data_IF_141588351349
#
_entry.id   IF_141588351349
#
_cell.length_a   1.000
_cell.length_b   1.000
_cell.length_c   1.000
_cell.angle_alpha   90.00
_cell.angle_beta   90.00
_cell.angle_gamma   90.00
#
_symmetry.space_group_name_H-M   'P 1'
#
loop_
_entity.id
_entity.type
_entity.pdbx_description
1 polymer ?
#
# COMPACT_ATOMS: atom_id res chain seq x y z
N UNK A 1 52.16 -17.33 -10.93
CA UNK A 1 52.51 -17.69 -9.56
C UNK A 1 52.27 -17.15 -8.84
N UNK A 2 51.20 -17.69 -7.71
CA UNK A 2 50.88 -18.05 -6.53
C UNK A 2 50.35 -15.93 -5.51
N UNK A 3 49.21 -16.51 -5.38
CA UNK A 3 48.98 -17.02 -4.30
C UNK A 3 47.26 -16.97 -3.99
N UNK A 4 47.00 -18.28 -3.40
CA UNK A 4 45.31 -18.40 -2.91
C UNK A 4 45.36 -18.15 -1.27
N UNK A 5 44.56 -17.30 -1.22
CA UNK A 5 43.69 -17.75 1.23
C UNK A 5 42.70 -17.59 0.53
N UNK A 6 41.74 -18.01 1.53
CA UNK A 6 40.34 -17.94 1.48
C UNK A 6 39.88 -17.74 2.98
N UNK A 7 38.71 -17.90 2.83
CA UNK A 7 37.91 -17.45 4.51
C UNK A 7 36.90 -16.20 4.58
N UNK A 8 35.41 -16.49 4.93
CA UNK A 8 34.55 -16.84 5.53
C UNK A 8 33.95 -16.77 6.28
N UNK A 9 32.70 -16.43 6.10
CA UNK A 9 31.78 -15.90 7.78
C UNK A 9 31.77 -14.76 7.82
N UNK A 10 30.85 -13.96 8.34
CA UNK A 10 29.03 -14.40 8.73
C UNK A 10 28.59 -13.31 8.90
N UNK A 11 26.95 -12.68 9.59
CA UNK A 11 26.75 -12.09 9.66
C UNK A 11 26.51 -11.20 11.21
N UNK A 12 26.46 -9.77 11.33
CA UNK A 12 26.16 -8.47 12.10
C UNK A 12 25.35 -7.70 11.94
N UNK A 13 23.92 -7.21 11.86
CA UNK A 13 23.14 -6.84 13.38
C UNK A 13 23.07 -5.44 13.65
N UNK A 14 22.27 -4.67 12.57
CA UNK A 14 22.16 -3.69 12.96
C UNK A 14 21.43 -3.28 14.28
N UNK A 15 22.50 -2.94 15.45
CA UNK A 15 21.85 -2.45 16.72
C UNK A 15 21.25 -1.53 17.02
N UNK A 16 19.88 -1.60 17.06
CA UNK A 16 18.96 -0.44 17.75
C UNK A 16 19.01 -0.36 18.99
N UNK A 17 19.92 0.99 19.58
CA UNK A 17 20.11 1.05 20.90
C UNK A 17 18.65 1.41 21.90
N UNK A 18 18.66 0.77 22.66
CA UNK A 18 18.13 1.03 23.90
C UNK A 18 18.58 1.63 25.34
N UNK A 19 17.96 3.02 25.76
CA UNK A 19 19.17 3.94 26.59
C UNK A 19 18.88 3.12 28.07
N UNK A 20 20.19 3.06 28.84
CA UNK A 20 19.77 2.48 30.40
C UNK A 20 19.27 3.24 31.28
N UNK A 21 18.27 2.69 31.80
CA UNK A 21 17.55 3.82 32.87
C UNK A 21 18.32 3.67 34.25
N UNK A 22 19.60 4.59 34.85
CA UNK A 22 19.69 4.88 36.25
C UNK A 22 19.85 3.81 37.36
N UNK A 23 20.29 3.18 37.45
CA UNK A 23 20.06 2.77 38.99
C UNK A 23 20.64 3.28 40.24
N UNK A 24 19.99 3.85 41.00
CA UNK A 24 20.09 5.01 42.69
C UNK A 24 20.30 3.34 43.95
N UNK A 25 21.42 3.05 44.40
CA UNK A 25 21.34 2.52 45.59
C UNK A 25 21.00 3.64 46.54
N UNK A 26 20.57 1.92 47.67
CA UNK A 26 20.93 2.62 49.29
C UNK A 26 19.76 3.33 49.93
N UNK A 27 18.48 2.54 50.63
CA UNK A 27 18.90 2.46 51.78
C UNK A 27 18.23 1.53 52.51
N UNK A 28 18.50 0.34 53.26
CA UNK A 28 18.11 -0.31 53.94
C UNK A 28 17.62 0.47 55.25
N UNK A 29 16.22 -0.10 55.54
CA UNK A 29 16.61 -0.57 57.17
C UNK A 29 15.37 -2.16 57.38
N UNK A 30 16.04 -2.96 58.29
CA UNK A 30 15.66 -4.05 58.88
C UNK A 30 14.14 -3.83 59.35
N UNK A 31 13.45 -4.38 59.23
CA UNK A 31 11.49 -4.56 59.73
C UNK A 31 11.60 -6.62 59.33
N UNK A 32 11.51 -7.09 60.89
CA UNK A 32 10.88 -8.24 60.82
C UNK A 32 9.14 -8.40 60.39
N UNK A 33 8.48 -9.33 59.55
CA UNK A 33 7.45 -9.51 59.36
C UNK A 33 7.16 -10.14 60.44
N UNK A 34 5.42 -9.75 60.74
CA UNK A 34 4.39 -10.55 61.54
C UNK A 34 4.18 -12.11 60.73
N UNK A 35 3.69 -13.09 61.25
CA UNK A 35 3.09 -14.28 60.93
C UNK A 35 2.02 -14.17 60.60
N UNK A 36 1.56 -14.66 59.47
CA UNK A 36 -0.41 -15.08 59.58
C UNK A 36 -0.04 -14.37 57.95
N UNK A 37 -0.80 -14.72 56.16
CA UNK A 37 -1.94 -15.69 56.59
C UNK A 37 -1.69 -16.39 55.14
N UNK A 38 -1.77 -17.78 54.87
CA UNK A 38 -1.37 -18.71 53.48
C UNK A 38 -2.59 -17.68 52.53
N UNK A 39 -2.17 -16.95 51.49
CA UNK A 39 -3.16 -16.75 50.45
C UNK A 39 -4.00 -18.26 49.58
N UNK A 40 -4.57 -18.24 50.36
CA UNK A 40 -6.30 -19.43 49.44
C UNK A 40 -6.42 -19.07 48.58
N UNK A 41 -6.36 -19.77 47.56
CA UNK A 41 -6.69 -19.80 45.98
C UNK A 41 -6.85 -18.54 45.82
N UNK A 42 -5.89 -18.67 44.48
CA UNK A 42 -6.15 -17.42 43.35
C UNK A 42 -7.46 -18.50 42.40
N UNK A 43 -8.50 -17.41 43.11
CA UNK A 43 -9.96 -17.13 42.33
C UNK A 43 -9.38 -16.67 40.93
N UNK A 44 -9.34 -17.89 39.89
CA UNK A 44 -9.15 -17.47 38.60
C UNK A 44 -10.88 -17.19 37.99
N UNK A 45 -10.62 -15.43 37.74
CA UNK A 45 -11.90 -15.17 37.15
C UNK A 45 -12.22 -15.71 35.97
N UNK A 46 -13.22 -16.53 35.79
CA UNK A 46 -13.71 -17.27 34.08
C UNK A 46 -13.90 -16.05 33.12
N UNK A 47 -13.01 -16.18 32.31
CA UNK A 47 -12.44 -15.51 31.02
C UNK A 47 -14.18 -15.34 30.06
N UNK A 48 -14.96 -16.22 30.67
CA UNK A 48 -16.21 -16.27 29.78
C UNK A 48 -17.51 -15.49 30.09
N UNK A 49 -17.08 -14.22 30.61
CA UNK A 49 -18.28 -13.01 30.76
C UNK A 49 -17.63 -11.93 30.17
N UNK A 50 -16.49 -11.92 29.30
CA UNK A 50 -16.34 -10.56 28.30
C UNK A 50 -16.66 -10.76 26.73
N UNK A 51 -16.96 -12.24 26.57
CA UNK A 51 -17.57 -12.18 25.08
C UNK A 51 -19.05 -12.92 25.14
N UNK A 52 -19.98 -12.32 25.43
CA UNK A 52 -21.62 -12.07 24.64
C UNK A 52 -21.10 -11.43 23.16
N UNK A 53 -20.51 -12.49 22.28
CA UNK A 53 -20.39 -11.87 20.96
C UNK A 53 -21.81 -13.00 20.49
N UNK A 54 -22.77 -12.23 19.93
CA UNK A 54 -23.72 -13.03 18.88
C UNK A 54 -23.05 -14.41 17.90
N UNK A 55 -23.92 -15.61 18.55
CA UNK A 55 -23.72 -17.04 18.42
C UNK A 55 -22.77 -16.96 16.73
N UNK A 56 -23.71 -15.70 16.00
CA UNK A 56 -23.07 -16.28 14.52
C UNK A 56 -22.35 -15.81 13.93
N UNK A 57 -21.71 -14.91 14.90
CA UNK A 57 -19.83 -14.70 14.43
C UNK A 57 -18.63 -15.61 15.19
N UNK A 58 -19.35 -16.30 15.37
CA UNK A 58 -18.08 -17.94 16.33
C UNK A 58 -18.01 -18.88 15.55
N UNK A 59 -18.36 -18.31 14.33
CA UNK A 59 -17.93 -19.94 12.94
C UNK A 59 -16.51 -20.51 12.45
N UNK A 60 -15.83 -18.78 12.60
CA UNK A 60 -14.57 -18.86 12.13
C UNK A 60 -13.18 -18.13 13.28
N UNK A 61 -12.17 -18.97 13.54
CA UNK A 61 -10.76 -18.83 13.77
C UNK A 61 -10.86 -17.21 14.12
N UNK A 62 -10.82 -16.34 15.33
CA UNK A 62 -10.37 -15.31 15.32
C UNK A 62 -9.66 -14.27 14.68
N UNK A 63 -8.89 -14.91 13.55
CA UNK A 63 -7.68 -14.13 13.02
C UNK A 63 -8.12 -14.01 11.46
N UNK A 64 -9.17 -15.07 11.13
CA UNK A 64 -9.46 -15.53 9.87
C UNK A 64 -10.86 -13.92 10.32
N UNK A 65 -11.21 -13.95 11.19
CA UNK A 65 -12.37 -12.58 11.09
C UNK A 65 -11.58 -11.45 11.24
N UNK A 66 -10.63 -11.08 12.20
CA UNK A 66 -10.21 -10.14 11.82
C UNK A 66 -9.69 -9.79 10.41
N UNK A 67 -8.89 -11.07 9.47
CA UNK A 67 -8.59 -10.24 8.34
C UNK A 67 -9.77 -10.01 7.29
N UNK A 68 -11.05 -10.84 7.56
CA UNK A 68 -11.98 -10.94 6.63
C UNK A 68 -12.59 -8.70 6.55
N UNK A 69 -12.45 -8.49 8.40
CA UNK A 69 -13.41 -7.62 8.72
C UNK A 69 -12.15 -6.51 8.20
N UNK A 70 -10.71 -6.71 7.81
CA UNK A 70 -9.63 -5.72 7.39
C UNK A 70 -9.97 -5.66 5.94
N UNK A 71 -10.14 -6.92 5.43
CA UNK A 71 -10.99 -6.37 3.65
C UNK A 71 -12.02 -5.59 3.52
N UNK A 72 -12.86 -6.04 4.43
CA UNK A 72 -14.13 -5.45 4.12
C UNK A 72 -13.88 -3.63 4.30
N UNK A 73 -13.48 -2.96 5.73
CA UNK A 73 -13.10 -1.67 5.84
C UNK A 73 -12.04 -1.43 4.48
N UNK A 74 -11.01 -2.11 4.09
CA UNK A 74 -10.60 -1.54 2.96
C UNK A 74 -11.38 -1.27 1.48
N UNK A 75 -12.07 -2.53 1.62
CA UNK A 75 -13.49 -1.94 0.03
C UNK A 75 -14.46 -0.98 0.53
N UNK A 76 -14.70 -0.76 1.56
CA UNK A 76 -15.60 0.40 2.21
C UNK A 76 -14.59 1.97 1.75
N UNK A 77 -13.02 1.75 2.24
CA UNK A 77 -12.30 2.93 2.23
C UNK A 77 -12.16 3.05 0.45
N UNK A 78 -12.29 2.19 -0.39
CA UNK A 78 -11.94 2.38 -1.82
C UNK A 78 -13.00 2.87 -2.34
N UNK A 79 -13.92 2.71 -1.81
CA UNK A 79 -15.43 3.53 -2.11
C UNK A 79 -15.96 4.49 -2.16
N UNK A 80 -15.47 4.76 -0.94
CA UNK A 80 -15.15 6.59 -0.22
C UNK A 80 -13.93 7.35 -0.44
N UNK A 81 -12.80 6.79 -1.22
CA UNK A 81 -12.07 7.52 -2.10
C UNK A 81 -12.26 7.93 -3.29
N UNK A 82 -13.02 7.06 -4.05
CA UNK A 82 -13.89 7.61 -5.03
C UNK A 82 -14.76 8.14 -4.96
N UNK A 83 -15.57 8.37 -4.37
CA UNK A 83 -16.76 9.28 -3.56
C UNK A 83 -16.49 10.69 -3.54
N UNK A 84 -15.13 10.59 -3.32
CA UNK A 84 -14.52 11.77 -2.54
C UNK A 84 -14.22 12.47 -3.99
N UNK A 85 -13.31 12.10 -4.92
CA UNK A 85 -12.79 12.23 -6.10
C UNK A 85 -14.05 12.89 -6.95
N UNK A 86 -15.28 11.64 -7.14
CA UNK A 86 -16.29 12.78 -7.41
C UNK A 86 -17.11 13.83 -7.26
N UNK A 87 -17.19 14.05 -5.79
CA UNK A 87 -17.77 15.16 -5.13
C UNK A 87 -17.02 16.43 -5.52
N UNK A 88 -15.36 16.14 -5.93
CA UNK A 88 -15.06 17.65 -6.26
C UNK A 88 -16.07 18.15 -7.83
N UNK A 89 -16.18 19.79 -7.32
CA UNK A 89 -16.80 20.18 -8.60
C UNK A 89 -16.31 21.85 -8.65
N UNK A 90 -16.10 22.36 -9.58
CA UNK A 90 -16.42 21.96 -11.30
C UNK A 90 -16.02 20.88 -11.55
N UNK A 91 -16.33 20.00 -12.87
CA UNK A 91 -15.74 18.70 -13.42
C UNK A 91 -14.05 19.41 -13.75
N UNK A 92 -13.44 20.53 -14.51
CA UNK A 92 -12.97 21.18 -14.56
C UNK A 92 -11.70 20.88 -13.45
N UNK A 93 -12.07 21.66 -12.15
CA UNK A 93 -11.20 21.38 -11.48
C UNK A 93 -11.07 19.98 -10.67
N UNK A 94 -12.32 18.87 -10.68
CA UNK A 94 -11.40 17.23 -10.88
C UNK A 94 -10.75 16.67 -11.65
N UNK A 95 -11.16 17.09 -13.02
CA UNK A 95 -9.71 16.72 -14.19
C UNK A 95 -8.84 17.20 -13.37
N UNK A 96 -8.15 18.97 -13.09
CA UNK A 96 -7.05 18.75 -13.02
C UNK A 96 -6.36 18.15 -11.46
N UNK A 97 -7.33 18.72 -10.31
CA UNK A 97 -6.90 17.35 -9.35
C UNK A 97 -6.83 15.97 -9.84
N UNK A 98 -7.50 15.30 -10.52
CA UNK A 98 -7.05 13.52 -11.30
C UNK A 98 -5.84 13.40 -11.50
N UNK A 99 -5.49 14.59 -12.70
CA UNK A 99 -3.65 14.53 -12.88
C UNK A 99 -2.85 14.72 -12.12
N UNK A 100 -3.16 15.52 -10.98
CA UNK A 100 -2.15 15.28 -10.18
C UNK A 100 -2.01 14.20 -9.01
N UNK A 101 -3.08 13.57 -8.56
CA UNK A 101 -3.23 12.54 -7.76
C UNK A 101 -2.96 11.79 -8.90
N UNK A 102 -2.97 11.29 -10.27
CA UNK A 102 -1.89 10.61 -10.90
C UNK A 102 -0.75 10.27 -10.87
N UNK A 103 -0.17 11.67 -11.20
CA UNK A 103 1.12 11.96 -10.27
C UNK A 103 1.83 11.40 -9.32
N UNK A 104 0.78 11.79 -8.45
CA UNK A 104 1.41 11.36 -7.00
C UNK A 104 1.37 9.90 -6.88
N UNK A 105 0.12 9.21 -7.84
CA UNK A 105 -0.32 7.72 -7.13
C UNK A 105 1.41 7.07 -8.06
N UNK A 106 1.85 7.33 -9.03
CA UNK A 106 2.84 7.01 -9.83
C UNK A 106 4.31 6.90 -8.56
N UNK A 107 4.61 8.20 -8.67
CA UNK A 107 5.56 8.46 -7.55
C UNK A 107 5.53 7.88 -6.24
N UNK A 108 4.58 7.84 -5.89
CA UNK A 108 4.36 6.37 -4.88
C UNK A 108 4.70 5.51 -5.01
N UNK A 109 4.09 5.19 -6.23
CA UNK A 109 4.51 3.67 -6.62
C UNK A 109 6.59 3.21 -7.10
N UNK A 110 6.88 4.22 -6.71
CA UNK A 110 8.64 4.20 -6.99
C UNK A 110 8.62 4.58 -8.59
N UNK A 111 7.71 5.34 -9.95
CA UNK A 111 8.29 6.01 -10.88
C UNK A 111 8.93 6.99 -10.70
N UNK A 112 10.01 7.58 -11.67
CA UNK A 112 10.43 8.55 -11.82
C UNK A 112 11.87 8.52 -10.96
N UNK A 113 12.04 7.38 -11.20
CA UNK A 113 13.77 7.27 -10.23
C UNK A 113 14.42 7.81 -8.97
N UNK A 114 13.22 8.14 -8.10
CA UNK A 114 13.41 8.06 -6.49
C UNK A 114 13.64 9.04 -6.20
N UNK A 115 13.62 10.81 -6.76
CA UNK A 115 14.04 12.32 -6.56
C UNK A 115 12.24 13.14 -7.58
N UNK A 116 11.55 13.71 -6.88
CA UNK A 116 10.43 14.25 -7.03
C UNK A 116 9.22 14.45 -7.96
N UNK A 117 8.48 15.03 -8.38
CA UNK A 117 7.26 14.71 -9.56
C UNK A 117 8.10 15.80 -10.77
N UNK A 118 9.51 16.07 -10.13
CA UNK A 118 9.89 17.09 -10.96
C UNK A 118 10.29 15.76 -12.06
N UNK A 119 10.42 14.51 -12.07
CA UNK A 119 10.65 13.80 -13.13
C UNK A 119 9.54 13.27 -14.12
N UNK A 120 8.19 13.73 -13.64
CA UNK A 120 6.90 13.58 -14.94
C UNK A 120 7.07 15.46 -15.26
N UNK A 121 7.44 14.72 -16.68
CA UNK A 121 7.27 16.08 -17.58
C UNK A 121 5.82 15.82 -17.70
N UNK A 122 4.34 17.05 -17.54
CA UNK A 122 3.68 17.19 -18.01
C UNK A 122 3.67 17.83 -19.82
N UNK A 123 2.96 17.08 -20.40
CA UNK A 123 2.92 17.46 -22.34
C UNK A 123 2.28 18.52 -22.31
N UNK A 124 2.77 19.65 -23.26
CA UNK A 124 2.00 20.61 -23.64
C UNK A 124 1.09 20.28 -24.14
N UNK A 125 -0.27 21.03 -23.63
CA UNK A 125 -1.79 21.17 -24.52
C UNK A 125 -1.50 20.92 -25.76
N UNK A 126 -1.69 19.49 -26.40
CA UNK A 126 -1.68 19.54 -27.91
C UNK A 126 -1.07 18.14 -28.84
N UNK A 127 -0.39 17.59 -27.74
CA UNK A 127 0.69 16.65 -27.45
C UNK A 127 0.31 15.30 -28.83
N UNK A 128 -1.14 15.10 -28.56
CA UNK A 128 -1.36 13.78 -30.02
C UNK A 128 -2.54 13.17 -28.77
N UNK A 129 -2.67 13.17 -27.16
CA UNK A 129 -3.28 12.42 -26.16
C UNK A 129 -2.50 11.77 -25.35
N UNK A 130 -1.31 12.21 -24.85
CA UNK A 130 -0.78 11.62 -24.23
C UNK A 130 -0.57 13.44 -22.97
N UNK A 131 -0.67 12.84 -21.79
CA UNK A 131 -0.84 13.68 -20.69
C UNK A 131 0.91 14.20 -19.97
N UNK A 132 1.31 13.17 -19.81
CA UNK A 132 2.79 13.02 -19.81
C UNK A 132 3.81 11.86 -20.20
N UNK A 133 5.04 12.07 -19.39
CA UNK A 133 6.08 11.38 -19.58
C UNK A 133 6.62 11.31 -18.15
N UNK A 134 6.74 9.78 -17.79
CA UNK A 134 7.38 9.22 -16.22
C UNK A 134 8.47 8.02 -17.41
N UNK A 135 9.62 8.17 -16.00
CA UNK A 135 10.59 7.39 -16.44
C UNK A 135 10.89 6.02 -15.56
N UNK A 136 11.16 5.00 -15.52
CA UNK A 136 11.07 3.83 -14.58
C UNK A 136 12.69 3.80 -13.88
N UNK A 137 13.39 4.42 -14.54
CA UNK A 137 14.90 4.51 -13.97
C UNK A 137 15.29 5.81 -13.88
N UNK A 138 16.21 6.08 -12.90
CA UNK A 138 17.07 7.52 -12.40
C UNK A 138 17.43 8.30 -14.04
N UNK A 139 18.24 6.85 -14.84
CA UNK A 139 18.75 7.77 -15.96
C UNK A 139 18.06 7.97 -17.46
N UNK A 140 16.48 8.02 -16.94
CA UNK A 140 15.79 8.47 -17.90
C UNK A 140 15.58 7.71 -19.43
N UNK A 141 15.71 6.25 -19.18
CA UNK A 141 16.31 5.48 -20.17
C UNK A 141 14.84 4.93 -20.72
N UNK A 142 13.83 4.41 -19.90
CA UNK A 142 12.85 3.51 -20.02
C UNK A 142 11.54 4.79 -19.53
N UNK A 143 11.14 5.35 -21.00
CA UNK A 143 9.94 6.42 -20.58
C UNK A 143 8.73 5.63 -20.72
N UNK A 144 7.48 5.64 -19.92
CA UNK A 144 6.51 5.12 -19.86
C UNK A 144 5.72 6.75 -20.11
N UNK A 145 4.64 6.47 -20.96
CA UNK A 145 3.67 7.59 -21.42
C UNK A 145 2.49 7.05 -20.56
N UNK A 146 2.11 8.35 -20.15
CA UNK A 146 0.59 8.33 -19.37
C UNK A 146 -0.59 9.34 -20.04
N UNK A 147 -1.58 8.73 -19.97
CA UNK A 147 -2.78 9.23 -20.09
C UNK A 147 -3.62 9.19 -18.96
N UNK A 148 -4.31 10.19 -18.20
CA UNK A 148 -4.69 10.30 -17.27
C UNK A 148 -6.57 11.24 -17.32
N UNK A 149 -7.35 10.46 -17.77
CA UNK A 149 -8.81 10.94 -18.27
C UNK A 149 -10.04 11.29 -17.12
N UNK A 150 -10.24 12.39 -16.40
CA UNK A 150 -11.23 12.17 -15.43
C UNK A 150 -12.70 12.32 -16.44
N UNK A 151 -13.30 11.67 -16.11
CA UNK A 151 -14.87 11.10 -16.86
C UNK A 151 -16.13 10.90 -15.53
N UNK A 152 -16.93 11.17 -15.78
CA UNK A 152 -18.53 11.00 -14.86
C UNK A 152 -18.49 9.48 -14.97
N UNK A 153 -19.09 9.27 -13.37
CA UNK A 153 -19.14 7.85 -13.15
C UNK A 153 -20.07 6.46 -13.87
N UNK A 154 -20.79 7.44 -14.66
CA UNK A 154 -21.54 6.06 -15.59
C UNK A 154 -21.03 6.19 -16.95
N UNK A 155 -19.85 7.14 -17.08
CA UNK A 155 -19.01 7.10 -18.51
C UNK A 155 -18.91 5.32 -18.28
N UNK A 156 -18.68 5.18 -19.93
CA UNK A 156 -17.72 3.79 -20.02
C UNK A 156 -16.50 4.11 -21.02
N UNK A 157 -15.48 3.67 -20.96
CA UNK A 157 -14.20 3.61 -22.08
C UNK A 157 -14.18 2.99 -23.23
N UNK A 158 -14.09 3.10 -24.34
CA UNK A 158 -14.75 2.62 -25.67
C UNK A 158 -13.10 2.01 -26.06
N UNK A 159 -13.40 1.21 -27.02
CA UNK A 159 -11.66 0.79 -27.91
C UNK A 159 -11.27 1.98 -28.67
N UNK A 160 -11.65 2.33 -28.70
CA UNK A 160 -11.78 4.13 -29.68
C UNK A 160 -10.54 5.34 -29.07
N UNK A 161 -10.96 5.22 -27.72
CA UNK A 161 -9.40 5.95 -26.83
C UNK A 161 -8.77 5.49 -26.88
N UNK A 162 -8.68 3.61 -26.55
CA UNK A 162 -7.53 3.07 -25.93
C UNK A 162 -6.62 3.13 -27.80
N UNK A 163 -7.05 3.05 -29.02
CA UNK A 163 -6.55 3.06 -30.04
C UNK A 163 -6.13 4.06 -30.15
N UNK A 164 -6.98 5.46 -30.17
CA UNK A 164 -6.15 6.91 -30.08
C UNK A 164 -4.63 6.91 -28.82
N UNK A 165 -4.34 6.33 -28.13
CA UNK A 165 -3.40 6.10 -27.08
C UNK A 165 -2.42 5.74 -27.94
N UNK A 166 -2.54 4.47 -28.15
CA UNK A 166 -1.94 3.49 -29.05
C UNK A 166 -1.36 4.66 -30.46
N UNK A 167 -1.74 5.17 -31.23
CA UNK A 167 -1.68 6.12 -31.97
C UNK A 167 -0.84 7.03 -31.51
N UNK A 168 -1.11 7.67 -30.66
CA UNK A 168 -0.28 8.86 -29.60
C UNK A 168 1.29 8.23 -29.05
N UNK A 169 1.07 6.74 -28.73
CA UNK A 169 2.68 6.16 -28.66
C UNK A 169 3.16 5.89 -29.95
N UNK A 170 2.42 5.39 -30.87
CA UNK A 170 3.44 5.70 -32.28
C UNK A 170 3.99 6.48 -32.54
N UNK A 171 3.45 7.82 -32.61
CA UNK A 171 3.88 9.13 -33.00
C UNK A 171 5.32 9.36 -32.05
N UNK A 172 5.24 9.15 -31.10
CA UNK A 172 6.26 9.38 -30.03
C UNK A 172 7.22 8.12 -30.20
N UNK A 173 7.27 6.85 -31.13
CA UNK A 173 7.79 5.75 -30.46
C UNK A 173 8.21 5.13 -29.44
N UNK A 174 6.79 5.31 -28.81
CA UNK A 174 7.05 4.71 -27.58
C UNK A 174 6.22 3.16 -27.49
N UNK A 175 7.11 2.51 -26.74
CA UNK A 175 6.38 1.08 -26.62
C UNK A 175 5.59 0.87 -25.49
N UNK A 176 5.48 1.56 -24.69
CA UNK A 176 5.07 1.19 -22.95
C UNK A 176 4.48 2.40 -22.32
N UNK A 177 2.72 2.17 -22.36
CA UNK A 177 2.08 3.77 -21.53
C UNK A 177 0.81 2.80 -20.92
N UNK A 178 0.69 4.18 -19.67
CA UNK A 178 -0.41 3.82 -18.89
C UNK A 178 -1.88 4.36 -19.03
N UNK A 179 -2.83 4.20 -19.25
CA UNK A 179 -4.30 4.94 -19.50
C UNK A 179 -5.08 4.42 -18.02
N UNK A 180 -4.87 5.85 -17.87
CA UNK A 180 -5.95 6.11 -16.19
C UNK A 180 -6.74 6.52 -16.18
N UNK A 181 -7.87 6.07 -15.87
CA UNK A 181 -9.27 7.36 -16.27
C UNK A 181 -10.18 6.82 -14.76
N UNK A 182 -10.99 7.30 -14.11
CA UNK A 182 -11.80 7.37 -13.11
C UNK A 182 -13.28 6.38 -13.77
N UNK A 183 -13.89 6.14 -14.81
CA UNK A 183 -14.24 5.29 -15.88
C UNK A 183 -14.21 3.97 -16.09
N UNK A 184 -14.95 3.31 -15.94
CA UNK A 184 -14.65 1.47 -16.52
C UNK A 184 -14.56 1.36 -18.10
N UNK A 185 -13.53 0.59 -17.92
CA UNK A 185 -12.93 0.14 -19.81
C UNK A 185 -13.99 -0.96 -20.13
N UNK A 186 -14.86 -0.48 -21.25
CA UNK A 186 -15.68 -1.66 -21.66
C UNK A 186 -15.16 -2.73 -21.84
N UNK A 187 -14.93 -4.56 -22.39
CA UNK A 187 -14.10 -5.15 -22.60
C UNK A 187 -13.51 -5.21 -24.10
N UNK A 188 -14.53 -4.34 -24.90
CA UNK A 188 -13.40 -3.89 -26.09
C UNK A 188 -12.66 -3.38 -26.08
N UNK A 189 -12.72 -2.22 -24.76
CA UNK A 189 -11.44 -1.21 -24.63
C UNK A 189 -10.13 -2.00 -24.01
N UNK A 190 -10.34 -3.10 -22.69
CA UNK A 190 -9.50 -3.97 -22.71
C UNK A 190 -8.92 -4.84 -23.61
N UNK A 191 -9.95 -5.73 -24.66
CA UNK A 191 -8.89 -6.37 -25.91
C UNK A 191 -8.02 -5.49 -26.51
N UNK A 192 -8.63 -4.06 -27.04
CA UNK A 192 -7.82 -3.31 -27.66
C UNK A 192 -6.64 -3.36 -26.43
N UNK A 193 -6.58 -3.13 -25.43
CA UNK A 193 -5.32 -2.64 -24.83
C UNK A 193 -4.36 -4.07 -25.00
N UNK A 194 -4.84 -4.81 -25.04
CA UNK A 194 -3.68 -6.16 -25.01
C UNK A 194 -3.78 -6.35 -26.73
N UNK A 195 -4.77 -6.46 -27.47
CA UNK A 195 -4.17 -6.61 -28.68
C UNK A 195 -2.96 -5.92 -30.12
N UNK A 196 -1.77 -5.14 -28.92
CA UNK A 196 -1.20 -4.40 -29.35
C UNK A 196 0.66 -5.02 -28.70
N UNK A 197 1.73 -4.73 -29.78
CA UNK A 197 3.03 -5.36 -29.15
C UNK A 197 2.90 -4.07 -28.67
N UNK A 198 2.87 -3.22 -28.38
CA UNK A 198 3.25 -2.13 -27.27
C UNK A 198 2.54 -2.55 -25.58
N UNK A 199 3.48 -2.73 -24.76
CA UNK A 199 3.11 -2.33 -23.35
C UNK A 199 1.75 -1.64 -22.57
N UNK A 200 0.73 -1.65 -22.61
CA UNK A 200 -0.32 -0.77 -21.92
C UNK A 200 -0.60 -1.13 -20.90
N UNK A 201 -0.28 -0.21 -20.05
CA UNK A 201 -1.64 -0.86 -18.53
C UNK A 201 -2.63 -0.20 -18.36
N UNK A 202 -4.02 -0.71 -18.33
CA UNK A 202 -5.30 0.32 -17.88
C UNK A 202 -5.48 -0.01 -16.69
N UNK A 203 -5.71 1.06 -16.08
CA UNK A 203 -6.04 1.66 -14.70
C UNK A 203 -7.51 2.33 -14.72
N UNK A 204 -8.81 1.38 -14.49
CA UNK A 204 -10.13 1.97 -13.69
C UNK A 204 -10.05 2.87 -12.97
N UNK A 205 -11.25 2.96 -12.07
CA UNK A 205 -11.53 3.84 -11.19
C UNK A 205 -11.30 2.78 -9.94
N UNK A 206 -11.93 1.28 -10.39
CA UNK A 206 -12.06 0.59 -9.22
C UNK A 206 -10.22 0.41 -8.82
N UNK A 207 -9.07 -0.33 -10.09
CA UNK A 207 -8.11 -0.39 -9.52
C UNK A 207 -6.93 0.73 -9.22
N UNK A 208 -7.78 2.42 -9.52
CA UNK A 208 -7.44 3.15 -9.03
C UNK A 208 -7.15 3.30 -7.59
N UNK A 209 -8.36 3.32 -7.14
CA UNK A 209 -8.57 3.15 -5.92
C UNK A 209 -7.98 1.62 -5.08
N UNK A 210 -7.86 1.08 -5.44
CA UNK A 210 -6.49 -0.36 -5.22
C UNK A 210 -5.79 0.71 -4.61
N UNK A 211 -4.99 0.84 -5.70
CA UNK A 211 -3.79 1.40 -5.93
C UNK A 211 -3.33 3.03 -4.83
N UNK A 212 -4.13 3.32 -5.12
CA UNK A 212 -4.25 5.05 -3.93
C UNK A 212 -4.35 4.10 -2.45
N UNK A 213 -4.92 2.71 -2.11
CA UNK A 213 -5.12 2.42 0.11
C UNK A 213 -3.73 1.90 -0.30
N UNK A 214 -2.81 0.71 -1.46
CA UNK A 214 -1.90 -0.04 -1.52
C UNK A 214 -0.83 1.06 -1.16
N UNK A 215 -0.56 2.40 -1.69
CA UNK A 215 0.51 3.28 -1.67
C UNK A 215 0.12 4.12 -0.98
N UNK A 216 -0.68 4.38 0.32
CA UNK A 216 -0.76 5.64 1.27
C UNK A 216 -1.41 6.70 0.40
N UNK A 217 -2.03 6.76 -0.67
CA UNK A 217 -2.41 7.80 -1.35
C UNK A 217 -3.35 8.50 -1.17
N UNK A 218 -3.63 9.53 -0.33
CA UNK A 218 -5.01 10.14 0.34
C UNK A 218 -5.29 9.45 1.48
N UNK A 219 -4.94 8.96 1.88
CA UNK A 219 -5.05 8.09 2.91
C UNK A 219 -3.83 8.49 4.68
N UNK A 220 -5.15 8.45 5.40
CA UNK A 220 -4.04 8.51 7.06
C UNK A 220 -4.46 7.59 7.25
N UNK A 221 -3.40 6.68 8.09
CA UNK A 221 -3.64 5.62 9.15
C UNK A 221 -4.01 6.26 9.91
N UNK A 222 -5.06 5.83 10.58
CA UNK A 222 -5.99 5.90 12.00
C UNK A 222 -5.15 5.27 13.05
N UNK A 223 -5.31 4.05 13.12
CA UNK A 223 -4.71 2.76 14.22
C UNK A 223 -3.50 1.57 13.52
N UNK A 224 -2.84 1.09 14.85
CA UNK A 224 -2.24 -0.42 14.24
C UNK A 224 -3.23 -1.21 15.04
N UNK A 225 -3.23 -2.41 14.67
CA UNK A 225 -3.33 -3.35 15.22
C UNK A 225 -2.69 -4.91 15.41
N UNK A 226 -1.79 -5.65 16.20
CA UNK A 226 -0.72 -5.90 16.26
C UNK A 226 -0.88 -7.77 17.02
N UNK A 227 -1.17 -8.57 16.13
CA UNK A 227 -1.53 -9.39 16.63
C UNK A 227 0.00 -10.59 17.04
N UNK A 228 0.00 -10.93 18.12
CA UNK A 228 0.77 -11.95 18.79
C UNK A 228 0.89 -12.93 18.94
N UNK A 229 2.04 -14.10 18.53
CA UNK A 229 1.94 -15.23 18.78
C UNK A 229 3.13 -15.98 19.69
N UNK A 230 3.26 -16.95 20.30
CA UNK A 230 4.21 -17.30 20.71
C UNK A 230 5.55 -17.41 19.89
N UNK A 231 6.55 -16.83 20.71
CA UNK A 231 7.80 -17.43 19.90
C UNK A 231 8.07 -18.68 20.08
N UNK A 232 8.24 -19.85 19.76
CA UNK A 232 8.89 -20.96 20.00
C UNK A 232 10.06 -21.06 20.37
N UNK A 233 10.87 -20.65 18.92
CA UNK A 233 12.25 -20.46 19.40
C UNK A 233 12.59 -19.72 20.69
N UNK A 234 12.20 -19.16 21.41
CA UNK A 234 12.53 -18.69 22.78
C UNK A 234 12.61 -19.68 23.78
N UNK A 235 11.90 -20.68 23.80
CA UNK A 235 11.61 -22.01 24.72
C UNK A 235 12.10 -23.58 23.89
N UNK A 236 12.97 -23.24 22.78
CA UNK A 236 13.48 -24.53 22.78
C UNK A 236 15.14 -24.60 23.27
N UNK A 237 15.82 -25.48 23.60
CA UNK A 237 16.92 -25.88 24.14
C UNK A 237 17.14 -25.49 25.36
N UNK A 238 16.08 -25.69 26.52
CA UNK A 238 15.68 -25.91 27.87
C UNK A 238 15.79 -27.21 28.40
N UNK A 239 15.82 -28.18 27.87
CA UNK A 239 16.04 -29.89 28.54
C UNK A 239 17.09 -30.04 28.55
N UNK A 240 17.56 -30.31 29.84
CA UNK A 240 18.74 -30.76 29.66
C UNK A 240 18.75 -32.13 29.86
#
# INVERSE_FOLDING_TARGET
>A
MISSVIGGLSGSGLVVATRPYPATADDHPSATPPPGTRPTASTMMPVADVLKLDSAVAIAPPDERITSAAMELEAELRGDLLDRIFAIQPQATRARFFEQLVIRLLVAMGYGGGRDEAAFHTGGRGDGGVDGVIHQDALGLDPVYVQAKCYDRDSGIGPEKIQAFKGALDDKGATRGVFITTARFSEAAQRSGRASQKQIALIDGEKLADLMVRFNVGIQKDRTVVIKKIDEDFFEGWDD
#
